data_IF_539469421857
#
_entry.id   IF_539469421857
#
_cell.length_a   1.000
_cell.length_b   1.000
_cell.length_c   1.000
_cell.angle_alpha   90.00
_cell.angle_beta   90.00
_cell.angle_gamma   90.00
#
_symmetry.space_group_name_H-M   'P 1'
#
loop_
_entity.id
_entity.type
_entity.pdbx_description
1 polymer ?
#
# COMPACT_ATOMS: atom_id res chain seq x y z
N UNK A 1 10.60 -8.53 20.97
CA UNK A 1 9.52 -9.15 21.83
C UNK A 1 10.10 -9.69 23.02
N UNK A 2 11.66 -10.30 23.74
CA UNK A 2 12.14 -10.31 24.62
C UNK A 2 12.06 -8.99 25.38
N UNK A 3 11.95 -7.88 25.47
CA UNK A 3 11.72 -6.73 26.06
C UNK A 3 10.33 -6.91 26.58
N UNK A 4 9.23 -6.98 26.27
CA UNK A 4 7.82 -7.27 26.39
C UNK A 4 7.89 -8.26 27.33
N UNK A 5 8.37 -9.40 26.76
CA UNK A 5 8.14 -10.41 27.73
C UNK A 5 8.77 -10.02 29.09
N UNK A 6 9.75 -9.09 29.85
CA UNK A 6 10.50 -8.87 30.72
C UNK A 6 10.04 -7.88 31.24
N UNK A 7 9.18 -7.04 30.75
CA UNK A 7 8.18 -6.05 31.24
C UNK A 7 7.27 -5.90 30.80
N UNK A 8 5.61 -6.91 31.23
CA UNK A 8 4.59 -6.46 30.94
C UNK A 8 4.14 -5.29 31.25
N UNK A 9 3.16 -4.85 29.88
CA UNK A 9 2.44 -3.93 29.99
C UNK A 9 0.70 -4.11 28.98
N UNK A 10 0.06 -4.07 29.93
CA UNK A 10 -1.31 -4.62 29.55
C UNK A 10 -2.30 -3.45 28.76
N UNK A 11 -1.51 -1.78 28.77
CA UNK A 11 -2.19 -1.08 28.00
C UNK A 11 -0.97 -1.34 26.60
N UNK A 12 0.06 -1.72 26.51
CA UNK A 12 0.67 -1.65 25.08
C UNK A 12 0.37 -2.05 24.28
N UNK A 13 0.08 -1.13 23.07
CA UNK A 13 -0.24 -1.09 22.05
C UNK A 13 1.19 -1.39 20.83
N UNK A 14 1.20 -3.14 20.39
CA UNK A 14 2.38 -3.31 19.91
C UNK A 14 1.98 -3.53 18.45
N UNK A 15 2.98 -2.48 17.68
CA UNK A 15 2.64 -2.30 16.17
C UNK A 15 3.88 -2.00 15.31
N UNK A 16 3.65 -3.27 14.12
CA UNK A 16 4.96 -3.79 13.26
C UNK A 16 4.10 -2.81 12.22
N UNK A 17 5.03 -2.10 10.68
CA UNK A 17 4.40 -2.79 9.48
C UNK A 17 5.63 -3.57 8.50
N UNK A 18 4.96 -3.96 7.86
CA UNK A 18 5.21 -5.39 7.45
C UNK A 18 4.80 -5.50 5.95
N UNK A 19 5.57 -5.86 4.64
CA UNK A 19 5.35 -6.42 3.61
C UNK A 19 4.51 -7.31 3.85
N UNK A 20 4.54 -8.14 4.88
CA UNK A 20 3.41 -10.00 4.55
C UNK A 20 3.92 -10.91 4.05
N UNK A 21 5.75 -10.74 3.42
CA UNK A 21 6.74 -11.45 2.66
C UNK A 21 7.95 -12.75 3.40
N UNK A 22 7.78 -12.84 4.88
CA UNK A 22 8.10 -13.14 5.37
C UNK A 22 8.39 -15.05 5.67
N UNK A 23 9.32 -15.59 5.13
CA UNK A 23 9.14 -17.20 5.24
C UNK A 23 8.06 -18.00 5.78
N UNK A 24 7.16 -18.98 5.62
CA UNK A 24 6.45 -19.34 6.34
C UNK A 24 6.89 -19.36 8.02
N UNK A 25 7.86 -20.13 8.09
CA UNK A 25 8.48 -20.21 9.38
C UNK A 25 8.66 -19.04 10.60
N UNK A 26 9.44 -18.22 9.62
CA UNK A 26 9.45 -16.61 10.61
C UNK A 26 8.23 -16.09 10.64
N UNK A 27 6.58 -16.32 9.61
CA UNK A 27 5.82 -15.31 10.12
C UNK A 27 5.77 -16.15 11.31
N UNK A 28 4.77 -17.55 11.01
CA UNK A 28 4.73 -18.39 12.02
C UNK A 28 5.18 -18.11 13.75
N UNK A 29 6.29 -18.25 13.78
CA UNK A 29 7.11 -18.11 15.16
C UNK A 29 6.55 -16.52 15.50
N UNK A 30 6.86 -15.42 14.55
CA UNK A 30 6.48 -14.29 15.51
C UNK A 30 4.73 -14.37 15.72
N UNK A 31 4.46 -14.37 14.97
CA UNK A 31 2.87 -13.83 15.03
C UNK A 31 2.65 -14.97 16.19
N UNK A 32 2.85 -16.31 16.45
CA UNK A 32 2.27 -16.81 17.63
C UNK A 32 3.33 -16.49 18.91
N UNK A 33 4.53 -16.16 18.76
CA UNK A 33 4.60 -15.41 20.28
C UNK A 33 4.21 -14.05 20.61
N UNK A 34 3.53 -13.05 19.56
CA UNK A 34 2.77 -11.98 19.42
C UNK A 34 1.53 -12.14 20.19
N UNK A 35 1.05 -13.31 20.02
CA UNK A 35 -0.51 -13.83 20.41
C UNK A 35 -0.76 -14.43 22.01
N UNK A 36 0.41 -15.31 21.93
CA UNK A 36 1.36 -15.60 23.06
C UNK A 36 1.73 -14.40 24.50
N UNK A 37 1.96 -13.70 24.17
CA UNK A 37 2.40 -12.28 24.25
C UNK A 37 0.80 -11.59 24.97
N UNK A 38 -0.09 -11.54 24.22
CA UNK A 38 -1.41 -10.68 24.44
C UNK A 38 -2.12 -11.72 25.06
N UNK A 39 -2.70 -12.87 24.85
CA UNK A 39 -3.09 -13.70 26.18
C UNK A 39 -2.48 -13.75 27.45
N UNK A 40 -0.94 -13.67 27.59
CA UNK A 40 -0.69 -13.38 29.00
C UNK A 40 -1.04 -12.05 29.36
N UNK A 41 -1.32 -11.10 28.57
CA UNK A 41 -1.90 -10.04 29.18
C UNK A 41 -0.45 -8.92 29.50
N UNK A 42 0.44 -9.00 28.49
CA UNK A 42 1.84 -8.44 28.19
C UNK A 42 1.58 -6.95 27.08
N UNK A 43 0.54 -7.60 26.55
CA UNK A 43 0.00 -6.22 25.39
C UNK A 43 -1.11 -6.32 25.47
N UNK A 44 -1.74 -5.19 24.86
CA UNK A 44 -3.27 -4.87 25.30
C UNK A 44 -3.54 -5.34 23.60
N UNK A 45 -3.05 -5.05 22.88
CA UNK A 45 -2.79 -4.76 21.14
C UNK A 45 -2.14 -5.28 20.28
N UNK A 46 -2.12 -6.07 18.95
CA UNK A 46 -1.29 -6.30 18.31
C UNK A 46 -1.77 -5.11 16.66
N UNK A 47 -1.18 -3.94 16.33
CA UNK A 47 -1.87 -3.46 15.47
C UNK A 47 -0.68 -4.00 13.60
N UNK A 48 -1.26 -4.73 13.39
CA UNK A 48 -0.38 -4.93 11.94
C UNK A 48 -0.31 -4.27 10.89
N UNK A 49 0.82 -3.25 10.75
CA UNK A 49 0.07 -2.14 9.21
C UNK A 49 1.08 -3.28 8.26
N UNK A 50 -0.14 -3.56 7.31
CA UNK A 50 0.25 -3.88 5.71
C UNK A 50 0.73 -3.04 4.69
N UNK A 51 2.12 -3.11 4.72
CA UNK A 51 2.61 -2.52 3.24
C UNK A 51 2.62 -2.58 1.82
N UNK A 52 1.68 -2.16 1.60
CA UNK A 52 1.15 -2.24 -0.13
C UNK A 52 0.46 -0.98 -0.87
N UNK A 53 1.03 -1.15 -2.00
CA UNK A 53 1.39 0.11 -2.46
C UNK A 53 -0.03 0.31 -3.72
N UNK A 54 -0.28 -0.83 -4.39
CA UNK A 54 -1.75 -1.15 -5.25
C UNK A 54 -1.73 -2.75 -5.19
N UNK A 55 -2.51 -2.86 -6.44
CA UNK A 55 -2.68 -4.41 -6.50
C UNK A 55 -2.37 -5.12 -7.78
N UNK A 56 -2.33 -6.67 -8.11
CA UNK A 56 -1.99 -6.76 -9.81
C UNK A 56 -0.42 -7.06 -9.53
N UNK A 57 -0.32 -7.49 -11.23
CA UNK A 57 1.65 -7.38 -11.18
C UNK A 57 2.16 -6.76 -10.89
N UNK A 58 1.64 -5.12 -11.41
CA UNK A 58 2.51 -3.58 -10.47
C UNK A 58 3.35 -3.77 -9.32
N UNK A 59 2.32 -3.98 -8.56
CA UNK A 59 2.47 -4.32 -7.01
C UNK A 59 4.01 -4.88 -7.12
N UNK A 60 4.69 -6.31 -7.50
CA UNK A 60 4.94 -6.97 -7.44
C UNK A 60 6.24 -6.42 -8.50
N UNK A 61 5.93 -5.57 -9.47
CA UNK A 61 7.37 -4.95 -9.90
C UNK A 61 7.57 -3.99 -9.17
N UNK A 62 6.95 -3.11 -8.33
CA UNK A 62 6.92 -1.66 -7.26
C UNK A 62 7.97 -2.13 -6.45
N UNK A 63 7.18 -3.64 -5.95
CA UNK A 63 7.87 -4.45 -4.54
C UNK A 63 8.90 -5.69 -4.59
N UNK A 64 9.68 -5.12 -5.71
CA UNK A 64 10.68 -6.69 -6.01
C UNK A 64 10.98 -7.75 -4.99
N UNK A 65 10.27 -8.61 -5.31
CA UNK A 65 10.20 -9.98 -4.09
C UNK A 65 9.36 -9.93 -3.75
N UNK A 66 8.35 -9.23 -3.37
CA UNK A 66 7.00 -9.44 -2.95
C UNK A 66 6.40 -10.70 -3.47
N UNK A 67 5.57 -11.71 -2.95
CA UNK A 67 4.77 -12.51 -3.31
C UNK A 67 3.58 -12.30 -3.35
N UNK A 68 2.87 -11.52 -3.91
CA UNK A 68 1.33 -11.08 -3.96
C UNK A 68 0.00 -12.22 -3.69
N UNK A 69 0.77 -13.52 -3.82
CA UNK A 69 -0.27 -14.55 -3.11
C UNK A 69 -0.19 -14.70 -2.16
N UNK A 70 1.16 -14.92 -1.75
CA UNK A 70 1.30 -14.97 -0.61
C UNK A 70 0.57 -14.10 0.67
N UNK A 71 0.98 -12.27 0.16
CA UNK A 71 0.46 -11.39 0.72
C UNK A 71 -1.02 -11.17 0.84
N UNK A 72 -1.72 -11.99 -0.26
CA UNK A 72 -3.53 -11.91 0.01
C UNK A 72 -3.59 -13.17 1.07
N UNK A 73 -2.86 -14.20 1.07
CA UNK A 73 -3.66 -15.42 2.12
C UNK A 73 -3.25 -14.49 3.60
N UNK A 74 -2.13 -13.81 3.93
CA UNK A 74 -2.07 -13.24 5.00
C UNK A 74 -3.13 -12.48 5.19
N UNK A 75 -3.54 -11.33 4.51
CA UNK A 75 -4.39 -10.76 4.34
C UNK A 75 -5.74 -11.24 5.02
N UNK A 76 -5.95 -12.11 4.09
CA UNK A 76 -7.10 -12.71 4.47
C UNK A 76 -7.23 -13.08 6.19
N UNK A 77 -6.19 -14.20 6.28
CA UNK A 77 -5.76 -14.80 7.57
C UNK A 77 -6.12 -13.84 8.49
N UNK A 78 -5.26 -12.13 8.61
CA UNK A 78 -5.35 -11.19 9.65
C UNK A 78 -6.48 -10.79 9.13
N UNK A 79 -7.54 -10.79 8.69
CA UNK A 79 -8.91 -9.99 8.84
C UNK A 79 -10.08 -10.85 9.45
N UNK A 80 -9.37 -11.98 9.71
CA UNK A 80 -10.66 -13.32 10.13
C UNK A 80 -9.76 -13.31 11.93
N UNK A 81 -8.73 -12.54 12.04
CA UNK A 81 -8.30 -12.59 13.60
C UNK A 81 -9.22 -11.93 14.57
N UNK A 82 -9.44 -12.23 15.79
CA UNK A 82 -10.01 -11.62 17.08
C UNK A 82 -9.54 -10.04 16.81
N UNK A 83 -10.29 -9.52 17.94
CA UNK A 83 -9.72 -8.15 18.55
C UNK A 83 -8.56 -7.71 19.05
N UNK A 84 -7.76 -8.97 19.41
CA UNK A 84 -6.14 -8.93 19.82
C UNK A 84 -5.40 -8.28 18.40
N UNK A 85 -5.77 -8.18 17.66
CA UNK A 85 -5.02 -7.95 16.24
C UNK A 85 -5.51 -7.19 15.40
N UNK A 86 -5.19 -5.89 15.36
CA UNK A 86 -5.90 -4.52 13.79
C UNK A 86 -5.37 -4.97 13.50
N UNK A 87 -6.00 -3.98 12.31
CA UNK A 87 -5.16 -4.95 10.94
C UNK A 87 -5.37 -3.22 9.64
N UNK A 88 -4.07 -2.73 9.41
CA UNK A 88 -4.47 -1.92 8.26
C UNK A 88 -3.46 -1.78 7.12
N UNK A 89 -3.82 -1.06 6.66
CA UNK A 89 -2.86 -0.73 4.95
C UNK A 89 -2.20 -0.08 4.64
N UNK A 90 -1.28 0.48 4.69
CA UNK A 90 -0.37 1.32 4.02
C UNK A 90 0.38 1.50 2.99
N UNK A 91 -0.06 2.72 2.03
CA UNK A 91 0.60 3.20 1.14
C UNK A 91 0.77 4.38 0.48
N UNK A 92 1.71 3.99 -0.49
CA UNK A 92 2.51 4.91 -1.03
C UNK A 92 2.01 4.94 -2.32
N UNK A 93 1.39 6.07 -2.86
CA UNK A 93 1.03 6.37 -4.42
C UNK A 93 1.80 7.03 -5.16
N UNK A 94 2.32 6.59 -6.06
CA UNK A 94 3.47 6.96 -7.10
C UNK A 94 2.78 6.71 -8.53
N UNK A 95 3.91 7.24 -9.33
CA UNK A 95 3.29 6.72 -10.73
C UNK A 95 2.82 5.36 -11.26
N UNK A 96 3.67 4.77 -10.86
CA UNK A 96 3.56 3.41 -10.71
C UNK A 96 2.84 2.44 -10.27
N UNK A 97 1.96 3.43 -9.07
CA UNK A 97 0.77 2.81 -8.46
C UNK A 97 -0.78 3.13 -8.40
N UNK A 98 -0.49 4.18 -9.45
CA UNK A 98 -1.71 4.97 -9.66
C UNK A 98 -2.98 4.38 -10.48
N UNK A 99 -2.74 3.41 -11.34
CA UNK A 99 -3.75 3.02 -12.28
C UNK A 99 -4.41 1.77 -11.62
N UNK A 100 -3.12 1.04 -10.96
CA UNK A 100 -3.69 -0.06 -10.06
C UNK A 100 -4.56 0.53 -8.91
N UNK A 101 -4.61 1.12 -7.91
CA UNK A 101 -4.76 1.69 -6.86
C UNK A 101 -6.52 1.11 -7.16
N UNK A 102 -7.15 1.18 -7.97
CA UNK A 102 -8.52 0.57 -8.04
C UNK A 102 -8.58 -0.64 -7.22
N UNK A 103 -7.98 -1.52 -7.93
CA UNK A 103 -8.00 -2.75 -7.21
C UNK A 103 -7.69 -3.61 -6.04
N UNK A 104 -6.42 -2.47 -5.66
CA UNK A 104 -6.17 -2.83 -4.09
C UNK A 104 -7.16 -2.07 -3.16
N UNK A 105 -7.83 -0.87 -3.58
CA UNK A 105 -9.30 -0.58 -2.55
C UNK A 105 -10.45 -1.78 -2.50
N UNK A 106 -11.08 -2.61 -3.86
CA UNK A 106 -11.50 -3.75 -3.94
C UNK A 106 -11.09 -4.64 -3.26
N UNK A 107 -10.05 -4.81 -2.74
CA UNK A 107 -9.80 -6.09 -1.75
C UNK A 107 -9.79 -5.68 -0.62
N UNK A 108 -9.24 -4.40 -0.03
CA UNK A 108 -9.50 -3.96 1.32
C UNK A 108 -10.68 -3.95 1.64
N UNK A 109 -11.29 -3.45 0.79
CA UNK A 109 -12.88 -3.63 0.72
C UNK A 109 -14.28 -4.90 0.95
N UNK A 110 -13.09 -5.35 0.21
CA UNK A 110 -13.83 -7.48 0.34
C UNK A 110 -13.95 -8.06 1.73
N UNK A 111 -11.64 -7.54 2.17
CA UNK A 111 -11.81 -8.16 3.42
C UNK A 111 -12.32 -7.42 4.50
N UNK A 112 -12.48 -6.24 4.36
CA UNK A 112 -13.41 -4.97 5.71
C UNK A 112 -14.29 -5.53 6.05
N UNK A 113 -15.39 -6.34 5.35
CA UNK A 113 -16.35 -7.04 5.54
C UNK A 113 -16.54 -7.81 6.80
N UNK A 114 -15.53 -8.54 7.22
CA UNK A 114 -14.89 -9.31 8.07
C UNK A 114 -14.52 -8.36 9.65
N UNK A 115 -13.57 -7.84 8.67
CA UNK A 115 -13.02 -6.73 9.92
C UNK A 115 -12.70 -5.57 9.85
N UNK A 116 -12.92 -4.66 10.26
CA UNK A 116 -12.41 -2.94 9.69
C UNK A 116 -10.71 -3.06 9.27
N UNK A 117 -10.45 -2.80 8.32
CA UNK A 117 -8.96 -2.38 7.70
C UNK A 117 -8.72 -1.16 7.58
N UNK A 118 -7.95 -0.77 8.48
CA UNK A 118 -7.19 1.06 8.25
C UNK A 118 -6.28 1.17 6.95
N UNK A 119 -7.16 1.91 5.92
CA UNK A 119 -6.44 2.59 4.80
C UNK A 119 -5.49 3.71 5.19
N UNK A 120 -4.46 3.81 4.81
CA UNK A 120 -3.85 4.90 4.96
C UNK A 120 -2.70 5.15 3.73
N UNK A 121 -2.79 6.10 3.13
CA UNK A 121 -2.53 6.39 1.43
C UNK A 121 -1.97 7.53 1.53
N UNK A 122 -0.70 7.84 0.90
CA UNK A 122 -0.14 8.91 0.48
C UNK A 122 0.61 9.03 -0.45
N UNK A 123 0.74 10.77 -1.01
CA UNK A 123 1.99 10.53 -2.56
C UNK A 123 3.43 10.53 -1.36
N UNK A 124 4.04 9.62 -2.25
CA UNK A 124 5.30 10.03 -2.65
C UNK A 124 5.71 11.25 -1.97
N UNK A 125 7.02 11.11 -0.96
CA UNK A 125 7.18 12.55 -0.44
C UNK A 125 9.23 12.39 -0.64
N UNK A 126 9.53 11.31 -1.29
CA UNK A 126 11.05 10.74 -1.44
C UNK A 126 11.79 12.19 -2.22
N UNK A 127 13.28 11.74 -2.40
CA UNK A 127 14.17 12.78 -3.12
C UNK A 127 13.86 12.56 -4.88
N UNK A 128 13.01 10.91 -5.18
CA UNK A 128 12.99 10.68 -6.41
C UNK A 128 11.34 11.65 -6.82
N UNK A 129 11.44 12.30 -7.16
CA UNK A 129 10.30 13.23 -7.54
C UNK A 129 9.96 12.56 -8.56
N UNK A 130 10.76 12.15 -9.69
CA UNK A 130 9.93 11.99 -10.71
C UNK A 130 9.17 10.54 -10.87
N UNK A 131 9.25 10.17 -9.70
CA UNK A 131 8.16 8.90 -9.05
C UNK A 131 6.99 9.43 -8.83
N UNK A 132 6.93 10.60 -8.22
CA UNK A 132 5.66 11.50 -7.78
C UNK A 132 4.86 11.42 -9.09
N UNK A 133 3.23 11.14 -8.95
CA UNK A 133 2.40 11.68 -10.04
C UNK A 133 2.35 13.03 -11.00
N UNK A 134 2.83 14.19 -10.03
CA UNK A 134 2.73 15.52 -10.32
C UNK A 134 3.77 15.32 -11.72
N UNK A 135 4.43 14.44 -11.84
CA UNK A 135 5.44 14.24 -12.98
C UNK A 135 4.33 14.17 -14.33
N UNK A 136 3.39 13.58 -14.60
CA UNK A 136 2.45 14.00 -15.57
C UNK A 136 1.56 14.82 -15.25
N UNK A 137 0.90 15.22 -16.33
CA UNK A 137 -0.49 16.53 -16.42
C UNK A 137 -1.29 15.44 -15.60
N UNK A 138 -2.53 16.57 -14.85
CA UNK A 138 -3.69 15.51 -14.44
C UNK A 138 -4.33 15.19 -14.90
N UNK A 139 -4.70 15.25 -16.72
CA UNK A 139 -5.40 14.65 -17.63
C UNK A 139 -4.92 13.37 -18.08
N UNK A 140 -3.56 12.90 -17.61
CA UNK A 140 -3.23 11.64 -17.65
C UNK A 140 -3.82 10.64 -16.53
N UNK A 141 -4.00 11.62 -15.43
CA UNK A 141 -4.91 10.90 -14.07
C UNK A 141 -6.05 10.80 -13.86
N UNK A 142 -6.70 11.59 -14.83
CA UNK A 142 -8.44 12.02 -14.66
C UNK A 142 -9.43 10.41 -14.72
N UNK A 143 -9.71 9.93 -15.52
CA UNK A 143 -10.16 8.40 -15.60
C UNK A 143 -9.50 7.62 -14.54
N UNK A 144 -7.62 7.89 -13.77
CA UNK A 144 -7.96 6.80 -12.98
C UNK A 144 -8.82 7.33 -11.35
N UNK A 145 -8.43 8.38 -11.01
CA UNK A 145 -9.72 8.85 -10.17
C UNK A 145 -10.75 9.03 -9.78
N UNK A 146 -11.88 8.87 -11.15
CA UNK A 146 -12.99 8.33 -11.12
C UNK A 146 -13.01 7.10 -11.12
N UNK A 147 -12.42 6.28 -11.37
CA UNK A 147 -12.01 4.87 -10.98
C UNK A 147 -11.40 4.64 -9.52
N UNK A 148 -10.97 4.96 -8.75
CA UNK A 148 -10.26 5.19 -7.34
C UNK A 148 -11.73 5.56 -6.85
N UNK A 149 -12.61 6.79 -7.46
CA UNK A 149 -14.12 7.16 -6.58
C UNK A 149 -14.68 6.05 -6.91
N UNK A 150 -15.20 5.45 -7.95
CA UNK A 150 -15.84 4.37 -8.30
C UNK A 150 -15.95 2.64 -6.81
N UNK A 151 -14.40 2.72 -6.95
CA UNK A 151 -13.93 1.67 -6.30
C UNK A 151 -14.18 1.83 -4.88
N UNK A 152 -13.83 3.62 -4.19
CA UNK A 152 -13.94 3.25 -2.62
C UNK A 152 -15.47 3.08 -1.91
N UNK A 153 -15.67 2.50 -0.77
CA UNK A 153 -16.39 2.06 -0.07
C UNK A 153 -17.45 3.42 0.11
N UNK A 154 -18.73 3.24 0.29
CA UNK A 154 -19.59 4.53 0.25
C UNK A 154 -20.27 4.73 1.76
N UNK A 155 -19.62 3.95 2.70
CA UNK A 155 -20.04 4.09 4.32
C UNK A 155 -19.25 5.24 4.65
N UNK A 156 -19.97 5.23 6.11
CA UNK A 156 -19.79 6.89 6.58
C UNK A 156 -18.37 6.83 7.11
N UNK A 157 -17.51 6.42 7.18
CA UNK A 157 -16.12 6.08 7.61
C UNK A 157 -15.33 6.97 6.49
N UNK A 158 -15.84 6.05 4.73
CA UNK A 158 -14.70 6.40 3.79
C UNK A 158 -15.65 7.54 3.12
N UNK A 159 -16.68 7.95 3.46
CA UNK A 159 -17.23 9.18 3.10
C UNK A 159 -16.47 10.66 4.14
N UNK A 160 -15.86 10.51 5.52
CA UNK A 160 -16.04 11.38 6.32
C UNK A 160 -14.23 11.29 6.41
N UNK A 161 -13.69 10.08 5.91
CA UNK A 161 -11.73 10.30 6.09
C UNK A 161 -11.10 10.17 4.79
N UNK A 162 -11.56 9.05 4.05
CA UNK A 162 -10.36 8.60 3.22
C UNK A 162 -10.71 9.41 1.68
N UNK A 163 -12.47 9.47 1.23
CA UNK A 163 -13.12 10.61 0.10
C UNK A 163 -12.36 12.05 0.01
N UNK A 164 -12.40 12.40 1.46
CA UNK A 164 -11.93 13.94 1.50
C UNK A 164 -10.07 13.96 1.60
N UNK A 165 -9.59 12.67 1.82
CA UNK A 165 -8.19 12.96 1.58
C UNK A 165 -7.92 12.41 0.21
N UNK A 166 -8.82 11.79 -0.34
CA UNK A 166 -8.33 11.63 -2.21
C UNK A 166 -8.72 12.71 -2.60
N UNK A 167 -9.45 13.52 -2.64
CA UNK A 167 -10.28 14.99 -3.07
C UNK A 167 -8.74 15.41 -3.09
N UNK A 168 -8.26 15.55 -1.77
CA UNK A 168 -7.14 16.91 -1.31
C UNK A 168 -5.86 16.34 -2.43
N UNK A 169 -5.33 15.17 -2.38
CA UNK A 169 -4.60 14.51 -3.34
C UNK A 169 -4.63 14.90 -4.77
N UNK A 170 -6.08 14.52 -5.45
CA UNK A 170 -6.56 15.03 -6.72
C UNK A 170 -6.10 16.45 -6.88
N UNK A 171 -6.63 17.35 -5.93
CA UNK A 171 -6.58 18.77 -5.68
C UNK A 171 -5.07 19.44 -6.14
N UNK A 172 -4.56 18.65 -5.44
CA UNK A 172 -2.90 18.40 -5.44
C UNK A 172 -2.63 18.88 -7.18
N UNK A 173 -2.74 17.77 -8.18
CA UNK A 173 -2.50 17.24 -9.03
C UNK A 173 -3.59 18.10 -10.28
N UNK A 174 -4.21 18.48 -9.94
CA UNK A 174 -5.28 19.54 -10.65
C UNK A 174 -4.19 20.80 -11.38
N UNK A 175 -3.37 21.24 -10.36
CA UNK A 175 -2.81 22.31 -10.28
C UNK A 175 -1.78 21.91 -12.03
N UNK A 176 -1.14 20.82 -11.72
CA UNK A 176 -0.75 20.22 -12.79
C UNK A 176 -0.83 19.93 -14.31
N UNK A 177 -0.60 21.25 -15.51
CA UNK A 177 -1.33 21.06 -16.65
C UNK A 177 -0.83 20.63 -17.62
N UNK A 178 0.41 20.45 -17.29
CA UNK A 178 2.03 20.18 -18.35
C UNK A 178 1.99 19.09 -17.82
N UNK A 179 2.92 17.99 -18.72
CA UNK A 179 3.64 16.74 -18.33
C UNK A 179 5.59 17.38 -17.92
N UNK A 180 5.98 16.85 -17.39
CA UNK A 180 7.10 17.09 -16.75
C UNK A 180 8.37 16.18 -17.77
N UNK A 181 8.49 16.69 -18.74
CA UNK A 181 9.05 15.43 -19.87
C UNK A 181 10.86 15.43 -19.41
N UNK A 182 11.12 15.90 -18.41
CA UNK A 182 12.62 16.27 -17.80
C UNK A 182 12.61 15.10 -16.86
N UNK A 183 11.79 14.77 -16.11
CA UNK A 183 11.03 14.32 -14.57
C UNK A 183 10.95 12.92 -15.67
N UNK A 184 9.90 12.53 -16.63
CA UNK A 184 9.43 11.28 -17.47
C UNK A 184 10.66 10.90 -17.67
N UNK A 185 11.84 11.57 -18.47
CA UNK A 185 12.98 11.10 -18.92
C UNK A 185 13.74 10.32 -17.98
N UNK A 186 13.85 10.80 -16.31
CA UNK A 186 14.42 10.38 -15.49
C UNK A 186 13.64 9.28 -14.75
N UNK A 187 12.57 9.30 -15.17
CA UNK A 187 11.50 8.04 -14.72
C UNK A 187 11.98 6.88 -15.63
N UNK A 188 11.73 6.96 -17.06
CA UNK A 188 12.34 6.24 -18.00
C UNK A 188 14.11 5.86 -17.89
N UNK A 189 14.59 6.56 -17.54
CA UNK A 189 16.19 6.35 -17.29
C UNK A 189 16.24 5.01 -15.75
N UNK A 190 15.58 5.46 -14.84
CA UNK A 190 15.22 4.66 -13.95
C UNK A 190 14.46 3.63 -14.02
N UNK A 191 13.43 3.33 -14.53
CA UNK A 191 12.84 1.83 -15.02
C UNK A 191 13.93 1.06 -15.73
N UNK A 192 14.40 1.61 -17.04
CA UNK A 192 15.32 0.70 -17.48
C UNK A 192 16.09 0.21 -17.34
N UNK A 193 16.64 1.05 -16.53
CA UNK A 193 18.08 0.23 -15.47
C UNK A 193 17.29 -0.53 -14.56
N UNK A 194 16.11 -0.46 -13.79
CA UNK A 194 15.71 -1.37 -12.99
C UNK A 194 15.66 -2.79 -13.68
N UNK A 195 14.93 -2.77 -15.13
CA UNK A 195 14.62 -4.30 -16.02
C UNK A 195 15.82 -4.31 -15.94
N UNK A 196 16.78 -4.09 -16.58
CA UNK A 196 18.07 -4.19 -17.03
C UNK A 196 18.39 -5.43 -15.69
N UNK A 197 18.46 -4.97 -14.55
CA UNK A 197 18.77 -5.32 -13.45
C UNK A 197 18.02 -6.51 -12.89
N UNK A 198 16.70 -6.52 -13.11
CA UNK A 198 15.47 -7.45 -12.55
C UNK A 198 15.37 -8.93 -13.77
N UNK A 199 15.19 -8.85 -15.06
CA UNK A 199 14.88 -9.16 -16.25
C UNK A 199 13.40 -8.59 -16.23
N UNK A 200 12.98 -7.77 -15.73
CA UNK A 200 11.58 -7.06 -16.30
C UNK A 200 11.50 -6.36 -17.49
N UNK A 201 10.47 -5.68 -17.30
CA UNK A 201 9.65 -4.72 -18.55
C UNK A 201 8.29 -4.60 -18.30
N UNK A 202 9.00 -2.68 -18.07
CA UNK A 202 8.34 -1.90 -17.26
C UNK A 202 7.23 -1.39 -18.67
N UNK A 203 7.87 -1.17 -19.89
CA UNK A 203 6.48 -0.57 -20.52
C UNK A 203 5.13 -1.77 -20.63
N UNK A 204 5.88 -2.86 -21.26
CA UNK A 204 4.87 -4.13 -21.00
C UNK A 204 3.62 -3.55 -20.14
N UNK A 205 3.90 -3.30 -18.49
CA UNK A 205 2.88 -3.18 -17.01
C UNK A 205 2.58 -2.25 -16.95
N UNK A 206 3.57 -0.97 -17.49
CA UNK A 206 3.13 0.78 -17.62
C UNK A 206 3.07 1.54 -18.91
N UNK A 207 2.67 1.15 -19.72
CA UNK A 207 2.21 1.21 -21.14
C UNK A 207 2.20 2.82 -21.10
N UNK A 208 1.46 3.47 -19.98
CA UNK A 208 0.95 4.68 -19.94
C UNK A 208 1.74 5.56 -19.63
N UNK A 209 2.51 4.85 -19.05
CA UNK A 209 4.08 5.81 -18.68
C UNK A 209 5.01 6.20 -19.33
N UNK A 210 5.09 5.34 -20.89
CA UNK A 210 5.80 5.65 -21.71
C UNK A 210 5.52 6.76 -23.22
N UNK A 211 5.16 8.27 -22.31
CA UNK A 211 5.21 9.40 -23.36
C UNK A 211 6.29 9.73 -23.38
N UNK A 212 6.54 10.57 -24.60
CA UNK A 212 7.48 11.31 -25.55
C UNK A 212 7.29 12.81 -25.53
N UNK A 213 8.13 13.70 -25.17
CA UNK A 213 7.94 15.15 -26.07
C UNK A 213 7.51 14.95 -27.61
#
# INVERSE_FOLDING_TARGET
LEIIERNPNPELQFCIFSNMNAPEKYWNLYINRIKDLQNRGHIKTFDLTASIDCWGPEQEYARHGLNLELFEERLRWASEQGDWLRLNCNQTITCLTMRSMPELIDRIAKYSKKKHIGHYFQFYTGTQMYQHPQTYAYSHWAETFDNIYKAMPKDTVHQREAIPRMQGHEAQLKIVKEHNYRDIKKLHIYLDELDRRRGTNWRQLFPYLDIHE
#
